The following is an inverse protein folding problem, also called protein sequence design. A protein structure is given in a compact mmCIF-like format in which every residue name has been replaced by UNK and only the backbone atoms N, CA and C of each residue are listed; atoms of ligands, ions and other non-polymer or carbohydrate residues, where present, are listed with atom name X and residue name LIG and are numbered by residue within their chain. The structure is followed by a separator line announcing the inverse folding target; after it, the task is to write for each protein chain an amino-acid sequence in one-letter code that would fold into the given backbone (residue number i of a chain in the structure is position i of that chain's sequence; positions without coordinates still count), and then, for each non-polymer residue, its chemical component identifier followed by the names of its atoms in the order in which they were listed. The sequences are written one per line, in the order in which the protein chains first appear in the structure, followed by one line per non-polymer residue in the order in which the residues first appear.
data_IF_362419424370
#
_entry.id   IF_362419424370
#
_cell.length_a   1.000
_cell.length_b   1.000
_cell.length_c   1.000
_cell.angle_alpha   90.00
_cell.angle_beta   90.00
_cell.angle_gamma   90.00
#
_symmetry.space_group_name_H-M   'P 1'
#
loop_
_entity.id
_entity.type
_entity.pdbx_description
1 polymer ?
#
# COMPACT_ATOMS: atom_id res chain seq x y z
N UNK A 1 31.43 -9.50 64.64
CA UNK A 1 31.87 -8.45 63.61
C UNK A 1 31.96 -9.17 61.56
N UNK A 2 30.73 -9.42 60.90
CA UNK A 2 29.91 -8.28 60.74
C UNK A 2 29.81 -8.20 59.35
N UNK A 3 28.71 -8.51 58.47
CA UNK A 3 28.39 -8.64 56.66
C UNK A 3 29.11 -9.66 55.97
N UNK A 4 27.84 -10.17 55.42
CA UNK A 4 27.04 -10.07 54.07
C UNK A 4 26.59 -11.19 53.09
N UNK A 5 25.94 -10.81 52.93
CA UNK A 5 24.92 -10.97 51.34
C UNK A 5 23.83 -11.57 50.90
N UNK A 6 23.29 -10.25 50.73
CA UNK A 6 21.94 -9.91 50.49
C UNK A 6 21.33 -10.76 49.00
N UNK A 7 20.28 -10.86 48.60
CA UNK A 7 19.46 -11.01 47.74
C UNK A 7 19.49 -12.63 47.13
N UNK A 8 18.24 -13.52 47.24
CA UNK A 8 17.68 -14.56 46.03
C UNK A 8 16.29 -14.36 46.31
N UNK A 9 15.83 -13.36 45.81
CA UNK A 9 14.31 -13.17 45.31
C UNK A 9 13.66 -14.68 44.46
N UNK A 10 12.91 -15.10 45.06
CA UNK A 10 11.97 -15.90 43.81
C UNK A 10 11.50 -15.71 43.07
N UNK A 11 11.91 -15.59 41.58
CA UNK A 11 10.76 -15.58 40.71
C UNK A 11 9.65 -16.78 40.37
N UNK A 12 8.60 -16.62 40.82
CA UNK A 12 7.45 -17.20 40.19
C UNK A 12 6.87 -16.92 39.31
N UNK A 13 7.11 -17.63 37.87
CA UNK A 13 6.63 -17.38 36.92
C UNK A 13 5.18 -17.94 36.66
N UNK A 14 4.43 -17.47 36.94
CA UNK A 14 2.79 -17.33 35.94
C UNK A 14 3.03 -17.47 35.28
N UNK A 15 2.47 -18.54 34.43
CA UNK A 15 2.11 -18.64 32.85
C UNK A 15 0.86 -18.53 32.79
N UNK A 16 0.52 -17.28 32.09
CA UNK A 16 -0.75 -16.73 32.20
C UNK A 16 -1.18 -17.22 30.64
N UNK A 17 -1.95 -17.71 30.50
CA UNK A 17 -2.42 -18.36 29.05
C UNK A 17 -2.61 -17.53 28.16
N UNK A 18 -1.34 -16.99 27.67
CA UNK A 18 -1.59 -16.07 26.07
C UNK A 18 -2.60 -16.63 25.23
N UNK A 19 -4.05 -16.15 25.11
CA UNK A 19 -4.98 -16.76 24.43
C UNK A 19 -4.39 -16.98 22.85
N UNK A 20 -5.24 -18.19 22.37
CA UNK A 20 -4.56 -18.44 21.17
C UNK A 20 -5.60 -17.24 19.90
N UNK A 21 -5.00 -16.04 19.86
CA UNK A 21 -5.30 -14.97 18.90
C UNK A 21 -5.02 -15.68 17.56
N UNK A 22 -6.40 -16.21 16.85
CA UNK A 22 -6.38 -16.59 15.92
C UNK A 22 -5.98 -15.69 14.94
N UNK A 23 -5.14 -14.73 14.75
CA UNK A 23 -4.53 -13.48 13.69
C UNK A 23 -5.69 -13.63 12.60
N UNK A 24 -6.78 -13.26 12.70
CA UNK A 24 -7.39 -12.79 10.58
C UNK A 24 -6.39 -12.62 9.82
N UNK A 25 -6.48 -13.36 8.83
CA UNK A 25 -5.11 -13.02 7.93
C UNK A 25 -5.73 -11.84 6.94
N UNK A 26 -4.57 -11.02 7.24
CA UNK A 26 -4.82 -9.33 6.53
C UNK A 26 -5.49 -9.42 5.34
N UNK A 27 -6.65 -8.40 5.28
CA UNK A 27 -7.41 -8.31 4.11
C UNK A 27 -6.53 -7.95 2.76
N UNK A 28 -6.54 -8.62 1.64
CA UNK A 28 -5.84 -8.50 0.47
C UNK A 28 -5.62 -7.17 0.16
N UNK A 29 -4.56 -6.72 -0.28
CA UNK A 29 -4.99 -5.20 -0.98
C UNK A 29 -5.61 -5.45 -2.26
N UNK A 30 -6.35 -4.68 -2.88
CA UNK A 30 -6.96 -4.55 -4.68
C UNK A 30 -5.77 -4.03 -5.38
N UNK A 31 -5.50 -4.79 -6.22
CA UNK A 31 -4.54 -4.06 -7.49
C UNK A 31 -5.35 -4.23 -8.80
N UNK A 32 -5.44 -2.87 -9.77
CA UNK A 32 -6.25 -2.81 -10.35
C UNK A 32 -5.09 -2.42 -11.45
N UNK A 33 -5.36 -3.21 -12.89
CA UNK A 33 -4.60 -3.28 -13.78
C UNK A 33 -5.45 -2.69 -15.05
N UNK A 34 -4.79 -1.36 -15.52
CA UNK A 34 -5.32 -1.20 -16.90
C UNK A 34 -3.83 -1.09 -17.97
N UNK A 35 -5.00 -1.51 -18.90
CA UNK A 35 -3.31 -1.32 -20.14
C UNK A 35 -4.19 -1.12 -21.80
N UNK A 36 -3.05 0.30 -22.34
CA UNK A 36 -3.51 0.21 -23.79
C UNK A 36 -1.79 0.13 -24.52
N UNK A 37 -2.73 -0.28 -25.55
CA UNK A 37 -0.92 -1.22 -26.19
C UNK A 37 -0.70 -0.17 -27.11
N UNK A 38 -1.41 1.44 -27.44
CA UNK A 38 -0.77 2.27 -28.04
C UNK A 38 -0.64 3.62 -26.79
N UNK A 39 -0.59 3.26 -25.52
CA UNK A 39 -0.27 3.85 -24.88
C UNK A 39 1.34 4.58 -24.95
N UNK A 40 2.36 4.07 -25.59
CA UNK A 40 3.36 4.39 -26.40
C UNK A 40 3.61 3.91 -27.38
N UNK A 41 4.45 4.91 -27.96
CA UNK A 41 5.15 4.98 -29.37
C UNK A 41 6.43 5.46 -29.45
N UNK A 42 7.28 4.59 -29.92
CA UNK A 42 8.67 4.87 -30.03
C UNK A 42 9.33 5.42 -28.93
N UNK A 43 8.91 5.00 -27.60
CA UNK A 43 9.72 5.24 -26.19
C UNK A 43 9.27 6.69 -25.56
N UNK A 44 7.95 7.23 -26.19
CA UNK A 44 6.82 8.44 -25.92
C UNK A 44 6.07 7.89 -25.49
N UNK A 45 5.44 8.35 -24.54
CA UNK A 45 3.78 8.21 -24.09
C UNK A 45 3.19 8.80 -24.79
N UNK A 46 2.38 8.87 -24.56
CA UNK A 46 1.34 9.17 -26.10
C UNK A 46 0.06 9.35 -24.10
N UNK A 47 0.36 11.12 -24.06
CA UNK A 47 -0.40 11.80 -22.30
C UNK A 47 -1.71 11.31 -22.74
N UNK A 48 -2.66 11.65 -23.27
CA UNK A 48 -4.03 11.10 -23.67
C UNK A 48 -4.52 10.00 -23.70
N UNK A 49 -3.62 8.60 -23.72
CA UNK A 49 -3.61 7.66 -23.51
C UNK A 49 -3.68 7.22 -21.89
N UNK A 50 -2.51 7.65 -21.28
CA UNK A 50 -1.95 7.34 -20.01
C UNK A 50 -2.91 8.18 -19.16
N UNK A 51 -3.66 9.51 -19.58
CA UNK A 51 -4.68 10.01 -18.60
C UNK A 51 -5.73 9.13 -18.91
N UNK A 52 -6.26 8.62 -19.55
CA UNK A 52 -7.46 7.59 -20.21
C UNK A 52 -7.45 6.21 -18.97
N UNK A 53 -6.03 5.98 -19.58
CA UNK A 53 -5.97 4.51 -18.30
C UNK A 53 -5.84 5.11 -16.61
N UNK A 54 -5.20 5.91 -16.62
CA UNK A 54 -5.61 6.63 -15.24
C UNK A 54 -6.71 6.33 -14.49
N UNK A 55 -7.48 7.55 -15.46
CA UNK A 55 -9.07 7.62 -15.62
C UNK A 55 -9.45 6.65 -15.19
N UNK A 56 -9.49 5.36 -16.08
CA UNK A 56 -10.44 3.93 -15.66
C UNK A 56 -9.76 3.48 -14.59
N UNK A 57 -8.83 3.19 -14.15
CA UNK A 57 -8.01 2.85 -13.30
C UNK A 57 -8.85 3.15 -11.56
N UNK A 58 -8.82 4.54 -11.73
CA UNK A 58 -9.01 5.40 -10.39
C UNK A 58 -10.55 5.13 -9.91
N UNK A 59 -11.29 5.24 -11.25
CA UNK A 59 -12.97 4.86 -11.45
C UNK A 59 -13.05 3.01 -10.77
N UNK A 60 -12.35 2.17 -11.54
CA UNK A 60 -12.51 1.04 -10.89
C UNK A 60 -12.03 0.54 -9.50
N UNK A 61 -10.88 1.46 -8.95
CA UNK A 61 -10.28 1.25 -7.34
C UNK A 61 -11.64 2.11 -6.54
N UNK A 62 -12.15 2.52 -6.79
CA UNK A 62 -12.57 3.60 -6.17
C UNK A 62 -14.51 3.55 -6.17
N UNK A 63 -14.34 2.84 -7.45
CA UNK A 63 -16.08 2.47 -7.82
C UNK A 63 -17.01 3.90 -7.69
N UNK A 64 -16.10 4.69 -8.44
CA UNK A 64 -17.09 6.06 -8.79
C UNK A 64 -17.50 6.16 -9.89
N UNK A 65 -18.41 6.87 -10.22
CA UNK A 65 -18.97 6.57 -11.73
C UNK A 65 -18.39 7.53 -12.51
N UNK A 66 -17.08 8.50 -11.89
CA UNK A 66 -16.60 9.58 -13.02
C UNK A 66 -14.87 10.26 -12.17
N UNK A 67 -14.12 10.39 -13.00
CA UNK A 67 -12.68 10.45 -12.24
C UNK A 67 -12.96 11.46 -11.63
N UNK A 68 -13.80 12.71 -11.41
CA UNK A 68 -13.86 14.16 -10.13
C UNK A 68 -14.80 13.12 -9.09
N UNK A 69 -15.38 12.49 -8.89
CA UNK A 69 -16.11 11.75 -7.61
C UNK A 69 -14.76 11.19 -7.54
N UNK A 70 -14.04 10.18 -7.97
CA UNK A 70 -13.42 9.43 -7.56
C UNK A 70 -12.09 10.28 -7.11
N UNK A 71 -11.05 11.04 -7.05
CA UNK A 71 -10.51 11.80 -7.00
C UNK A 71 -11.08 12.50 -5.43
N UNK A 72 -12.16 13.17 -5.41
CA UNK A 72 -12.70 13.90 -3.85
C UNK A 72 -13.42 12.33 -2.96
N UNK A 73 -13.45 11.10 -3.49
CA UNK A 73 -13.64 10.20 -2.23
C UNK A 73 -12.04 9.47 -1.50
N UNK A 74 -11.14 9.89 -2.22
CA UNK A 74 -9.77 9.61 -1.83
C UNK A 74 -9.08 10.70 -0.71
N UNK A 75 -9.14 12.19 -1.52
CA UNK A 75 -8.72 13.05 -1.17
C UNK A 75 -9.50 14.20 -0.62
N UNK A 76 -8.96 15.11 0.17
CA UNK A 76 -9.63 16.85 0.28
C UNK A 76 -8.19 17.53 -0.71
N UNK A 77 -9.39 18.84 -0.67
CA UNK A 77 -8.39 20.26 -1.80
C UNK A 77 -7.16 20.32 -0.75
N UNK A 78 -7.20 19.98 0.96
CA UNK A 78 -6.06 20.22 1.79
C UNK A 78 -4.64 19.27 1.76
N UNK A 79 -5.09 18.25 1.06
CA UNK A 79 -4.13 17.08 1.00
C UNK A 79 -3.24 17.33 0.26
N UNK A 80 -1.97 16.44 0.64
CA UNK A 80 -0.85 16.96 -0.47
C UNK A 80 -0.71 15.52 -1.19
N UNK A 81 -0.26 14.95 -2.55
CA UNK A 81 -0.94 13.87 -2.83
C UNK A 81 0.80 13.74 -3.57
N UNK A 82 1.28 12.57 -3.01
CA UNK A 82 2.51 12.01 -3.49
C UNK A 82 2.06 10.72 -4.42
N UNK A 83 2.64 10.47 -5.69
CA UNK A 83 3.10 9.41 -6.68
C UNK A 83 4.12 8.77 -6.52
N UNK A 84 4.26 7.23 -5.85
CA UNK A 84 5.30 6.44 -6.56
C UNK A 84 4.73 5.66 -7.90
N UNK A 85 5.87 6.15 -8.78
CA UNK A 85 5.95 5.68 -9.90
C UNK A 85 6.80 4.16 -9.73
N UNK A 86 6.15 2.96 -9.64
CA UNK A 86 7.25 1.64 -9.60
C UNK A 86 6.75 0.82 -10.88
N UNK A 87 8.17 1.35 -11.90
CA UNK A 87 8.02 0.44 -12.92
C UNK A 87 9.22 -0.59 -13.10
N UNK A 88 9.33 -1.89 -13.71
CA UNK A 88 10.10 -2.46 -13.42
C UNK A 88 10.41 -2.29 -15.42
N UNK A 89 12.14 -2.83 -16.01
CA UNK A 89 12.64 -2.51 -17.14
C UNK A 89 11.97 -3.47 -17.99
N UNK A 90 11.91 -3.26 -19.29
CA UNK A 90 11.28 -4.17 -20.07
C UNK A 90 12.53 -4.38 -21.15
N UNK A 91 12.26 -5.49 -21.88
CA UNK A 91 13.58 -5.98 -22.57
C UNK A 91 14.15 -4.69 -23.23
N UNK A 92 13.59 -3.61 -23.61
CA UNK A 92 13.89 -2.86 -24.53
C UNK A 92 14.67 -1.36 -23.77
N UNK A 93 13.68 -1.22 -22.73
CA UNK A 93 14.01 0.17 -22.15
C UNK A 93 13.40 0.02 -20.47
N UNK A 94 13.52 0.84 -19.65
CA UNK A 94 13.21 0.51 -18.53
C UNK A 94 14.04 2.08 -17.65
N UNK A 95 13.44 2.69 -16.07
CA UNK A 95 13.65 2.99 -15.19
C UNK A 95 13.78 2.01 -14.06
#
# INVERSE_FOLDING_TARGET
MLYSLAGRGLFTATLLADGLVNAAEPAKSTVIQVRDRVASQYFKPRPARVEAMLDTGLQQITRQPNTAAAWRSLFTERDVIGIKVNARAGPVAGT
#
